data_IF_187906002387
#
_entry.id   IF_187906002387
#
_cell.length_a   1.000
_cell.length_b   1.000
_cell.length_c   1.000
_cell.angle_alpha   90.00
_cell.angle_beta   90.00
_cell.angle_gamma   90.00
#
_symmetry.space_group_name_H-M   'P 1'
#
loop_
_entity.id
_entity.type
_entity.pdbx_description
1 polymer ?
#
# COMPACT_ATOMS: atom_id res chain seq x y z
N UNK A 1 1.25 62.50 -76.41
CA UNK A 1 0.00 61.98 -75.34
C UNK A 1 -0.91 61.23 -76.65
N UNK A 2 -1.42 60.14 -76.08
CA UNK A 2 -1.56 59.13 -74.99
C UNK A 2 -1.27 57.77 -74.69
N UNK A 3 -1.21 57.03 -73.42
CA UNK A 3 -1.35 55.81 -73.49
C UNK A 3 -1.81 54.53 -74.45
N UNK A 4 -0.78 53.43 -73.67
CA UNK A 4 -1.90 52.09 -73.61
C UNK A 4 -0.43 50.67 -73.34
N UNK A 5 0.28 50.62 -71.85
CA UNK A 5 -0.18 49.66 -71.27
C UNK A 5 -0.67 48.31 -72.04
N UNK A 6 0.10 47.29 -71.48
CA UNK A 6 0.25 45.63 -71.43
C UNK A 6 -0.01 44.97 -72.70
N UNK A 7 1.35 43.71 -72.74
CA UNK A 7 1.71 42.55 -71.46
C UNK A 7 3.25 42.23 -72.11
N UNK A 8 3.99 41.85 -70.84
CA UNK A 8 4.54 41.02 -70.63
C UNK A 8 4.66 39.83 -70.95
N UNK A 9 6.11 39.88 -72.05
CA UNK A 9 7.47 38.92 -72.38
C UNK A 9 8.48 38.97 -71.69
N UNK A 10 8.38 38.05 -70.29
CA UNK A 10 9.00 37.62 -69.76
C UNK A 10 9.84 36.05 -69.67
N UNK A 11 10.77 35.42 -71.01
CA UNK A 11 11.42 35.00 -71.16
C UNK A 11 12.87 35.08 -70.21
N UNK A 12 12.90 34.61 -68.56
CA UNK A 12 13.65 34.53 -67.96
C UNK A 12 14.03 33.14 -67.27
N UNK A 13 15.07 32.23 -68.00
CA UNK A 13 16.44 31.89 -67.34
C UNK A 13 15.64 30.99 -65.75
N UNK A 14 16.03 29.74 -66.11
CA UNK A 14 15.89 29.02 -64.93
C UNK A 14 16.88 28.91 -64.41
N UNK A 15 16.56 29.68 -62.68
CA UNK A 15 17.82 29.22 -61.70
C UNK A 15 18.47 28.32 -61.42
N UNK A 16 19.83 28.00 -61.61
CA UNK A 16 20.28 26.45 -60.86
C UNK A 16 20.31 26.76 -59.27
N UNK A 17 19.23 26.54 -58.94
CA UNK A 17 18.94 26.67 -57.00
C UNK A 17 18.08 26.08 -56.75
N UNK A 18 17.98 24.61 -56.52
CA UNK A 18 17.04 23.82 -55.57
C UNK A 18 17.22 22.64 -56.17
N UNK A 19 18.43 22.10 -55.06
CA UNK A 19 18.73 20.59 -55.16
C UNK A 19 17.70 20.08 -54.43
N UNK A 20 17.58 19.13 -54.59
CA UNK A 20 16.07 17.86 -53.62
C UNK A 20 16.71 17.82 -52.67
N UNK A 21 16.51 17.96 -51.26
CA UNK A 21 16.95 17.40 -50.16
C UNK A 21 17.58 15.84 -50.26
N UNK A 22 18.87 16.08 -50.13
CA UNK A 22 19.08 14.69 -49.99
C UNK A 22 19.08 13.66 -48.88
N UNK A 23 18.15 12.54 -48.76
CA UNK A 23 17.79 11.81 -47.75
C UNK A 23 19.01 11.94 -47.02
N UNK A 24 18.94 12.72 -45.63
CA UNK A 24 19.51 12.25 -44.31
C UNK A 24 20.28 10.83 -44.38
N UNK A 25 20.96 10.19 -44.35
CA UNK A 25 21.72 8.77 -44.18
C UNK A 25 21.82 9.04 -43.17
N UNK A 26 20.91 7.73 -41.89
CA UNK A 26 20.83 7.65 -40.98
C UNK A 26 22.57 7.25 -40.40
N UNK A 27 23.44 8.46 -39.99
CA UNK A 27 24.68 8.04 -39.32
C UNK A 27 24.69 6.57 -38.54
N UNK A 28 25.66 5.61 -39.46
CA UNK A 28 25.90 4.37 -38.98
C UNK A 28 26.74 4.77 -36.98
N UNK A 29 25.28 4.26 -36.35
CA UNK A 29 25.58 4.00 -34.69
C UNK A 29 27.14 3.42 -34.28
N UNK A 30 28.02 4.53 -34.12
CA UNK A 30 29.53 4.15 -33.69
C UNK A 30 29.46 3.03 -32.47
N UNK A 31 29.62 1.72 -32.57
CA UNK A 31 29.29 0.75 -32.30
C UNK A 31 29.60 0.73 -30.39
N UNK A 32 31.11 1.58 -30.28
CA UNK A 32 31.00 2.44 -29.14
C UNK A 32 29.90 2.86 -28.22
N UNK A 33 29.71 3.85 -28.72
CA UNK A 33 28.66 4.79 -28.38
C UNK A 33 26.60 4.21 -28.26
N UNK A 34 26.99 3.02 -28.60
CA UNK A 34 25.69 2.03 -28.28
C UNK A 34 25.98 1.51 -27.42
N UNK A 35 27.00 1.17 -27.05
CA UNK A 35 27.25 0.29 -25.41
C UNK A 35 27.34 1.56 -24.60
N UNK A 36 28.34 2.41 -24.45
CA UNK A 36 28.25 2.97 -23.33
C UNK A 36 26.50 4.00 -23.15
N UNK A 37 25.89 3.78 -24.15
CA UNK A 37 24.43 4.34 -23.90
C UNK A 37 24.23 3.54 -23.07
N UNK A 38 23.80 1.86 -23.65
CA UNK A 38 23.15 0.66 -23.29
C UNK A 38 23.85 0.56 -21.72
N UNK A 39 24.87 0.62 -21.51
CA UNK A 39 25.65 0.81 -20.18
C UNK A 39 25.18 1.89 -19.10
N UNK A 40 25.10 2.92 -19.77
CA UNK A 40 24.04 4.22 -18.61
C UNK A 40 23.15 3.62 -19.13
N UNK A 41 22.29 3.31 -19.46
CA UNK A 41 20.69 3.05 -20.24
C UNK A 41 20.61 1.73 -18.53
N UNK A 42 20.96 0.31 -18.85
CA UNK A 42 21.12 -0.38 -17.66
C UNK A 42 21.10 0.19 -16.19
N UNK A 43 22.62 1.20 -16.22
CA UNK A 43 22.97 1.51 -14.77
C UNK A 43 21.23 2.54 -13.90
N UNK A 44 20.79 3.45 -15.28
CA UNK A 44 19.76 4.01 -15.04
C UNK A 44 18.49 3.21 -14.35
N UNK A 45 18.42 2.32 -15.09
CA UNK A 45 17.03 0.95 -15.06
C UNK A 45 17.26 0.39 -13.59
N UNK A 46 18.85 0.33 -13.43
CA UNK A 46 18.87 -0.55 -11.76
C UNK A 46 18.50 0.31 -10.77
N UNK A 47 19.12 1.88 -10.98
CA UNK A 47 19.19 2.81 -10.22
C UNK A 47 17.62 3.04 -9.95
N UNK A 48 17.08 3.10 -11.25
CA UNK A 48 15.32 3.48 -10.87
C UNK A 48 14.81 2.26 -10.04
N UNK A 49 15.28 0.84 -10.49
CA UNK A 49 14.53 -0.54 -9.83
C UNK A 49 14.82 -0.32 -8.12
N UNK A 50 16.18 0.12 -8.09
CA UNK A 50 16.53 0.30 -6.20
C UNK A 50 15.85 1.12 -5.88
N UNK A 51 15.54 2.27 -6.30
CA UNK A 51 14.45 3.18 -5.55
C UNK A 51 13.19 2.80 -5.81
N UNK A 52 12.67 2.22 -6.77
CA UNK A 52 11.52 1.46 -6.58
C UNK A 52 11.33 -0.01 -5.53
N UNK A 53 12.50 -0.32 -5.15
CA UNK A 53 12.64 -1.35 -4.38
C UNK A 53 11.61 -1.76 -3.18
N UNK A 54 11.60 -0.32 -2.32
CA UNK A 54 10.63 -0.68 -1.21
C UNK A 54 8.98 -0.62 -1.82
N UNK A 55 8.97 0.46 -2.62
CA UNK A 55 7.65 0.47 -3.38
C UNK A 55 6.98 -0.70 -3.85
N UNK A 56 7.43 -1.68 -4.67
CA UNK A 56 6.65 -3.44 -5.38
C UNK A 56 5.88 -3.46 -5.35
N UNK A 57 5.75 -3.88 -3.78
CA UNK A 57 4.43 -4.58 -3.60
C UNK A 57 3.48 -3.44 -3.26
N UNK A 58 3.80 -2.25 -3.00
CA UNK A 58 2.90 -1.42 -2.93
C UNK A 58 2.34 -0.73 -4.37
N UNK A 59 3.18 -0.75 -5.26
CA UNK A 59 2.87 -0.48 -6.60
C UNK A 59 2.29 -1.94 -7.48
N UNK A 60 2.25 -3.16 -7.02
CA UNK A 60 1.73 -4.45 -7.10
C UNK A 60 0.30 -4.23 -6.96
N UNK A 61 -0.34 -4.00 -5.62
CA UNK A 61 -1.55 -3.58 -4.54
C UNK A 61 -2.04 -2.73 -5.33
N UNK A 62 -1.27 -1.27 -5.75
CA UNK A 62 -1.99 -0.31 -6.47
C UNK A 62 -2.85 -0.68 -8.09
N UNK A 63 -1.87 -1.80 -8.50
CA UNK A 63 -2.42 -1.76 -9.50
C UNK A 63 -3.15 -3.25 -9.60
N UNK A 64 -3.37 -3.50 -8.98
CA UNK A 64 -4.31 -4.35 -8.25
C UNK A 64 -5.41 -3.62 -8.37
N UNK A 65 -5.67 -2.70 -7.04
CA UNK A 65 -6.74 -2.19 -6.53
C UNK A 65 -6.82 -1.23 -7.97
N UNK A 66 -6.78 -1.13 -8.52
CA UNK A 66 -6.91 0.15 -9.53
C UNK A 66 -7.71 -0.80 -10.51
N UNK A 67 -7.11 -1.78 -11.04
CA UNK A 67 -7.76 -3.06 -11.78
C UNK A 67 -9.17 -3.44 -11.15
N UNK A 68 -9.53 -4.19 -10.07
CA UNK A 68 -11.06 -4.30 -9.06
C UNK A 68 -11.74 -3.16 -9.25
N UNK A 69 -11.44 -1.79 -8.99
CA UNK A 69 -12.09 -0.27 -8.99
C UNK A 69 -12.01 0.37 -10.33
N UNK A 70 -11.34 -0.27 -11.19
CA UNK A 70 -11.78 0.06 -12.60
C UNK A 70 -13.14 -0.33 -12.87
N UNK A 71 -14.11 -0.80 -13.32
CA UNK A 71 -15.44 -0.96 -13.77
C UNK A 71 -16.41 0.43 -12.68
N UNK A 72 -15.92 0.31 -11.57
CA UNK A 72 -16.75 1.51 -10.94
C UNK A 72 -16.24 2.84 -11.14
N UNK A 73 -15.03 2.55 -11.85
CA UNK A 73 -14.63 4.12 -12.06
C UNK A 73 -14.97 4.71 -13.42
N UNK A 74 -15.22 3.42 -14.17
CA UNK A 74 -15.96 3.51 -15.43
C UNK A 74 -17.11 4.01 -15.60
N UNK A 75 -17.86 3.29 -14.83
CA UNK A 75 -19.16 3.52 -14.90
C UNK A 75 -19.51 5.00 -14.06
N UNK A 76 -18.68 5.51 -13.53
CA UNK A 76 -18.54 6.55 -12.46
C UNK A 76 -17.95 7.91 -13.09
N UNK A 77 -17.18 7.64 -14.33
CA UNK A 77 -16.82 8.69 -15.07
C UNK A 77 -17.80 8.99 -16.90
N UNK A 78 -18.84 8.03 -16.21
CA UNK A 78 -19.91 8.44 -17.56
C UNK A 78 -20.52 9.25 -17.14
N UNK A 79 -20.65 10.03 -15.59
CA UNK A 79 -21.68 10.38 -15.39
C UNK A 79 -20.94 11.92 -14.88
N UNK A 80 -19.97 12.35 -14.80
CA UNK A 80 -19.11 12.92 -14.09
C UNK A 80 -17.46 13.32 -15.13
N UNK A 81 -16.62 13.94 -15.62
CA UNK A 81 -15.58 14.20 -15.95
C UNK A 81 -14.56 13.23 -15.11
N UNK A 82 -13.35 12.65 -16.04
CA UNK A 82 -12.67 11.69 -15.91
C UNK A 82 -11.72 11.66 -14.35
N UNK A 83 -11.56 13.34 -14.01
CA UNK A 83 -10.74 13.97 -12.62
C UNK A 83 -11.40 13.79 -11.41
N UNK A 84 -12.89 13.98 -11.87
CA UNK A 84 -13.87 13.98 -10.72
C UNK A 84 -13.89 12.52 -10.13
N UNK A 85 -13.98 11.94 -10.94
CA UNK A 85 -14.43 10.00 -10.66
C UNK A 85 -13.65 9.13 -10.69
N UNK A 86 -11.96 9.95 -10.48
CA UNK A 86 -11.05 9.28 -10.32
C UNK A 86 -10.90 9.42 -8.55
N UNK A 87 -11.22 10.79 -8.06
CA UNK A 87 -11.32 11.58 -6.76
C UNK A 87 -12.17 10.55 -6.06
N UNK A 88 -13.27 10.42 -6.41
CA UNK A 88 -14.62 9.84 -5.85
C UNK A 88 -13.92 8.07 -5.46
N UNK A 89 -13.36 7.75 -6.88
CA UNK A 89 -13.09 6.02 -6.45
C UNK A 89 -11.91 6.29 -5.60
N UNK A 90 -11.14 7.13 -5.63
CA UNK A 90 -9.95 7.49 -4.57
C UNK A 90 -10.42 7.19 -2.78
N UNK A 91 -11.49 8.23 -2.65
CA UNK A 91 -12.45 8.24 -1.73
C UNK A 91 -12.97 7.56 -0.84
N UNK A 92 -13.67 6.45 -2.04
CA UNK A 92 -14.17 5.34 -1.66
C UNK A 92 -13.42 4.66 -1.12
N UNK A 93 -12.24 4.43 -1.71
CA UNK A 93 -11.32 3.25 -1.42
C UNK A 93 -10.75 4.02 -0.02
N UNK A 94 -10.63 5.27 0.47
CA UNK A 94 -10.03 5.60 1.71
C UNK A 94 -11.12 4.90 2.67
N UNK A 95 -12.39 5.50 2.24
CA UNK A 95 -13.17 5.20 2.94
C UNK A 95 -13.85 3.38 3.57
N UNK A 96 -13.22 3.16 2.40
CA UNK A 96 -12.96 1.16 2.90
C UNK A 96 -12.06 0.78 3.08
N UNK A 97 -11.54 0.97 3.36
CA UNK A 97 -10.16 0.83 4.16
C UNK A 97 -9.97 1.55 5.47
N UNK A 98 -10.53 2.62 5.95
CA UNK A 98 -10.04 3.52 6.98
C UNK A 98 -11.10 3.32 7.87
N UNK A 99 -12.52 2.45 7.60
CA UNK A 99 -13.61 2.04 8.14
C UNK A 99 -13.16 0.88 9.02
N UNK A 100 -12.77 -0.30 8.43
CA UNK A 100 -12.65 -1.33 9.48
C UNK A 100 -11.45 -0.95 10.29
N UNK A 101 -10.28 -0.26 10.14
CA UNK A 101 -9.07 -0.34 10.49
C UNK A 101 -9.23 0.77 11.77
N UNK A 102 -10.10 1.91 11.48
CA UNK A 102 -10.64 2.81 12.81
C UNK A 102 -11.77 1.63 13.89
N UNK A 103 -12.89 1.25 13.34
CA UNK A 103 -13.39 -0.14 13.66
C UNK A 103 -12.61 -1.26 14.53
N UNK A 104 -11.70 -1.36 13.76
CA UNK A 104 -10.98 -2.72 14.55
C UNK A 104 -9.93 -1.82 15.96
N UNK A 105 -8.90 -0.82 15.46
CA UNK A 105 -8.44 0.24 16.68
C UNK A 105 -9.48 0.34 17.89
N UNK A 106 -10.85 0.43 17.71
CA UNK A 106 -11.47 1.22 18.53
C UNK A 106 -11.77 -0.30 19.55
N UNK A 107 -12.63 -1.07 18.41
CA UNK A 107 -12.71 -2.96 19.78
C UNK A 107 -11.75 -2.74 20.29
N UNK A 108 -9.87 -2.61 19.74
CA UNK A 108 -9.40 -3.40 20.43
C UNK A 108 -8.73 -2.79 22.01
N UNK A 109 -8.60 -1.04 21.82
CA UNK A 109 -8.58 -0.34 22.55
C UNK A 109 -9.24 -0.15 23.84
N UNK A 110 -11.09 -0.73 23.66
CA UNK A 110 -11.66 -0.90 24.66
C UNK A 110 -11.51 -2.21 25.54
N UNK A 111 -11.11 -2.96 24.62
CA UNK A 111 -10.88 -4.53 25.39
C UNK A 111 -9.41 -4.12 26.25
N UNK A 112 -8.50 -3.80 25.53
CA UNK A 112 -7.11 -4.04 26.27
C UNK A 112 -7.69 -2.50 27.51
N UNK A 113 -8.47 -1.72 27.19
CA UNK A 113 -8.21 -0.74 28.71
C UNK A 113 -9.12 -1.50 29.82
N UNK A 114 -10.26 -2.39 29.42
CA UNK A 114 -10.99 -3.01 30.11
C UNK A 114 -10.67 -4.51 31.04
N UNK A 115 -9.71 -5.28 30.09
CA UNK A 115 -8.32 -5.86 31.01
C UNK A 115 -7.80 -5.09 31.97
N UNK A 116 -7.19 -3.79 31.18
CA UNK A 116 -6.09 -3.38 32.42
C UNK A 116 -6.77 -2.39 33.29
N UNK A 117 -8.47 -2.43 33.02
CA UNK A 117 -9.39 -1.68 34.56
C UNK A 117 -9.31 -3.15 35.24
N UNK A 118 -9.79 -4.22 34.61
CA UNK A 118 -9.79 -5.30 35.91
C UNK A 118 -8.52 -5.37 36.41
N UNK A 119 -6.98 -5.35 36.10
CA UNK A 119 -6.02 -6.01 36.55
C UNK A 119 -5.57 -4.61 37.93
N UNK A 120 -6.39 -3.48 37.40
CA UNK A 120 -6.05 -2.69 38.25
C UNK A 120 -7.31 -2.21 39.15
N UNK A 121 -8.31 -2.93 39.44
CA UNK A 121 -9.47 -3.02 39.73
C UNK A 121 -8.95 -3.25 41.55
N UNK A 122 -8.75 -2.29 42.17
CA UNK A 122 -8.88 -2.62 43.23
C UNK A 122 -9.88 -3.04 44.17
N UNK A 123 -10.98 -4.08 43.55
CA UNK A 123 -11.49 -4.72 44.13
C UNK A 123 -11.70 -6.15 44.02
N UNK A 124 -10.25 -6.37 42.85
CA UNK A 124 -10.09 -8.00 42.88
C UNK A 124 -8.81 -7.98 43.99
N UNK A 125 -8.01 -7.44 44.33
CA UNK A 125 -6.74 -7.40 44.76
C UNK A 125 -6.42 -8.00 46.24
N UNK A 126 -7.16 -7.18 46.76
CA UNK A 126 -8.15 -7.23 48.29
C UNK A 126 -9.16 -8.84 48.41
N UNK A 127 -9.68 -8.58 47.32
CA UNK A 127 -10.91 -9.65 46.68
C UNK A 127 -9.84 -11.09 47.19
N UNK A 128 -8.98 -11.09 46.22
CA UNK A 128 -7.54 -11.83 46.36
C UNK A 128 -6.94 -12.19 47.45
N UNK A 129 -7.01 -11.12 47.97
CA UNK A 129 -6.55 -11.09 49.45
C UNK A 129 -7.56 -12.28 50.47
N UNK A 130 -8.89 -11.47 51.08
CA UNK A 130 -9.40 -12.15 51.21
C UNK A 130 -9.79 -13.51 51.00
N UNK A 131 -9.68 -13.65 50.02
CA UNK A 131 -9.80 -15.23 49.18
C UNK A 131 -9.00 -15.93 49.63
N UNK A 132 -7.75 -15.24 49.87
CA UNK A 132 -6.74 -15.85 50.35
C UNK A 132 -6.60 -16.24 51.61
N UNK A 133 -7.00 -15.20 52.90
CA UNK A 133 -7.13 -15.21 54.03
C UNK A 133 -8.35 -16.11 54.55
N UNK A 134 -9.35 -16.23 53.87
CA UNK A 134 -10.79 -16.94 54.19
C UNK A 134 -10.98 -18.45 53.87
N UNK A 135 -10.21 -18.84 53.08
CA UNK A 135 -10.32 -20.12 52.51
C UNK A 135 -9.53 -21.11 53.09
N UNK A 136 -9.91 -22.32 53.70
CA UNK A 136 -9.11 -23.14 54.62
C UNK A 136 -8.85 -24.30 53.34
N UNK A 137 -8.78 -24.42 52.50
CA UNK A 137 -8.06 -25.00 51.02
C UNK A 137 -7.13 -24.66 50.32
N UNK A 138 -6.67 -23.07 51.44
CA UNK A 138 -5.64 -22.67 50.97
C UNK A 138 -4.40 -22.92 51.59
N UNK A 139 -4.79 -23.06 52.99
CA UNK A 139 -3.93 -23.16 54.15
C UNK A 139 -3.58 -25.06 54.10
N UNK A 140 -4.45 -25.89 53.57
CA UNK A 140 -4.38 -27.15 53.34
C UNK A 140 -3.18 -27.62 51.96
N UNK A 141 -3.06 -26.44 50.85
CA UNK A 141 -2.36 -26.47 50.12
C UNK A 141 -0.98 -25.78 50.26
N UNK A 142 -0.78 -24.54 51.65
CA UNK A 142 0.22 -24.23 51.80
C UNK A 142 0.95 -25.23 53.05
N UNK A 143 0.02 -26.73 53.66
CA UNK A 143 0.17 -27.26 54.28
C UNK A 143 1.63 -28.20 53.22
N UNK A 144 0.92 -28.45 52.11
CA UNK A 144 1.86 -29.59 51.40
C UNK A 144 2.69 -28.54 50.54
N UNK A 145 2.74 -27.58 50.02
CA UNK A 145 3.93 -26.73 49.81
C UNK A 145 5.18 -26.83 50.84
N UNK A 146 4.31 -25.73 52.10
CA UNK A 146 5.65 -25.80 52.99
C UNK A 146 6.40 -26.93 53.20
N UNK A 147 5.65 -28.81 53.24
CA UNK A 147 6.92 -29.28 53.03
C UNK A 147 7.76 -29.48 51.65
N UNK A 148 7.69 -28.79 51.02
CA UNK A 148 8.79 -28.54 49.94
C UNK A 148 9.26 -27.45 50.05
N UNK A 149 9.09 -26.58 51.22
CA UNK A 149 10.17 -25.32 51.33
C UNK A 149 9.82 -24.11 50.66
N UNK A 150 8.32 -24.14 50.06
CA UNK A 150 7.84 -22.77 49.41
C UNK A 150 6.80 -22.36 50.34
N UNK A 151 6.85 -20.80 51.17
CA UNK A 151 5.99 -20.27 51.79
C UNK A 151 5.46 -19.64 50.73
N UNK A 152 4.23 -19.70 50.42
CA UNK A 152 3.40 -18.75 49.47
C UNK A 152 2.41 -17.89 50.72
N UNK A 153 2.98 -16.72 50.46
CA UNK A 153 3.02 -15.29 51.24
C UNK A 153 1.87 -14.72 50.12
N UNK A 154 0.66 -14.05 50.42
CA UNK A 154 -0.02 -13.20 49.69
C UNK A 154 0.63 -12.04 49.20
N UNK A 155 1.37 -11.33 49.91
CA UNK A 155 2.46 -10.44 49.51
C UNK A 155 3.05 -10.82 48.19
N UNK A 156 3.60 -11.72 48.02
CA UNK A 156 4.42 -12.72 46.99
C UNK A 156 3.83 -12.67 45.42
N UNK A 157 2.32 -12.76 46.06
CA UNK A 157 1.62 -12.67 44.47
C UNK A 157 1.52 -11.13 44.72
N UNK A 158 1.01 -10.36 45.10
CA UNK A 158 0.95 -9.28 45.05
C UNK A 158 2.19 -8.23 44.58
N UNK A 159 3.08 -8.76 44.93
CA UNK A 159 4.69 -7.99 44.22
C UNK A 159 5.08 -8.84 43.29
N UNK A 160 4.62 -9.97 42.79
CA UNK A 160 4.90 -10.90 41.74
C UNK A 160 3.94 -10.19 40.45
N UNK A 161 2.58 -9.34 40.52
CA UNK A 161 1.64 -9.01 39.91
C UNK A 161 2.27 -7.49 39.54
N UNK A 162 2.81 -6.80 40.90
CA UNK A 162 3.59 -5.34 40.58
C UNK A 162 4.73 -5.32 39.76
N UNK A 163 5.27 -6.44 39.72
CA UNK A 163 6.95 -6.72 38.86
C UNK A 163 6.10 -6.96 37.41
N UNK A 164 5.34 -7.75 37.13
CA UNK A 164 4.58 -8.03 36.24
C UNK A 164 4.22 -6.72 35.47
N UNK A 165 3.07 -6.30 35.98
CA UNK A 165 2.03 -4.90 35.62
C UNK A 165 3.62 -3.46 35.59
N UNK A 166 4.68 -3.57 36.09
CA UNK A 166 5.61 -2.81 36.28
C UNK A 166 6.63 -3.30 34.58
N UNK A 167 6.81 -4.16 34.61
CA UNK A 167 7.19 -5.10 33.67
C UNK A 167 6.42 -4.82 31.85
N UNK A 168 5.28 -4.73 32.13
CA UNK A 168 4.19 -4.62 31.10
C UNK A 168 4.26 -2.90 30.92
N UNK A 169 4.18 -2.12 31.59
CA UNK A 169 4.58 -0.83 31.14
C UNK A 169 5.49 -0.63 31.13
N UNK A 170 6.38 -0.50 31.14
CA UNK A 170 7.68 -0.38 30.63
C UNK A 170 7.73 -0.84 28.99
N UNK A 171 7.33 -1.77 29.15
CA UNK A 171 7.39 -2.55 27.59
C UNK A 171 6.11 -1.77 26.53
N UNK A 172 5.23 -1.28 26.92
CA UNK A 172 4.44 -0.61 26.73
C UNK A 172 4.76 0.42 26.09
N UNK A 173 5.48 1.30 27.15
CA UNK A 173 6.13 2.96 27.04
C UNK A 173 7.39 2.57 25.85
N UNK A 174 8.02 1.94 26.15
CA UNK A 174 9.33 1.49 25.20
C UNK A 174 9.24 1.03 23.98
N UNK A 175 7.87 0.39 23.90
CA UNK A 175 7.13 0.09 22.19
C UNK A 175 6.25 1.10 21.95
N UNK A 176 6.13 2.06 22.62
CA UNK A 176 4.88 3.72 22.14
C UNK A 176 5.68 4.14 20.97
N UNK A 177 6.85 4.76 21.08
CA UNK A 177 8.00 5.40 20.09
C UNK A 177 8.14 4.45 19.13
N UNK A 178 7.99 3.46 19.21
CA UNK A 178 7.93 2.21 17.62
C UNK A 178 6.47 2.50 16.95
N UNK A 179 5.13 1.95 17.58
CA UNK A 179 4.28 1.93 17.13
C UNK A 179 3.51 2.98 16.48
N UNK A 180 4.02 4.86 16.97
CA UNK A 180 4.07 5.33 16.58
C UNK A 180 4.58 5.94 15.47
N UNK A 181 6.03 5.33 15.29
CA UNK A 181 6.50 5.62 14.04
C UNK A 181 5.78 4.41 12.93
N UNK A 182 5.31 3.26 13.22
CA UNK A 182 4.68 2.61 12.49
C UNK A 182 3.35 2.56 12.07
N UNK A 183 2.61 3.48 12.64
CA UNK A 183 1.32 3.94 12.52
C UNK A 183 1.36 5.58 11.10
N UNK A 184 2.30 6.04 11.31
CA UNK A 184 2.77 7.25 10.66
C UNK A 184 3.50 6.45 9.33
N UNK A 185 4.53 5.83 9.29
CA UNK A 185 4.75 5.01 8.06
C UNK A 185 3.73 4.25 7.36
N UNK A 186 2.95 3.53 7.48
CA UNK A 186 1.74 2.94 7.61
C UNK A 186 1.10 4.32 6.95
N UNK A 187 0.37 5.29 7.11
CA UNK A 187 -0.10 6.31 7.20
C UNK A 187 0.37 7.09 5.57
N UNK A 188 1.91 7.10 5.64
CA UNK A 188 2.75 7.61 4.49
C UNK A 188 2.41 6.79 3.07
N UNK A 189 2.58 5.40 3.62
CA UNK A 189 2.42 4.63 2.42
C UNK A 189 0.86 3.93 1.96
N UNK A 190 0.19 4.48 3.04
CA UNK A 190 -0.97 4.50 2.59
C UNK A 190 -1.70 5.68 1.84
N UNK A 191 -1.04 7.03 1.79
CA UNK A 191 -0.93 7.55 0.71
C UNK A 191 -0.59 7.98 -0.55
N UNK A 192 0.55 7.60 -0.12
CA UNK A 192 1.25 6.89 -1.89
C UNK A 192 0.34 5.63 -2.58
N UNK A 193 0.08 4.67 -1.92
CA UNK A 193 -0.86 3.68 -2.50
C UNK A 193 -2.17 4.32 -2.87
N UNK A 194 -2.68 5.18 -2.44
CA UNK A 194 -3.87 5.95 -2.90
C UNK A 194 -3.64 7.18 -4.14
N UNK A 195 -2.52 7.54 -4.10
CA UNK A 195 -1.93 8.84 -5.10
C UNK A 195 -1.65 7.97 -6.14
N UNK A 196 -0.96 6.91 -6.10
CA UNK A 196 -1.01 5.62 -7.36
C UNK A 196 -1.67 4.94 -7.69
N UNK A 197 -2.87 4.93 -6.92
CA UNK A 197 -3.75 4.10 -7.72
C UNK A 197 -4.80 4.81 -8.61
N UNK A 198 -4.87 6.49 -7.48
CA UNK A 198 -5.74 7.56 -8.51
C UNK A 198 -5.42 7.92 -10.22
N UNK A 199 -3.55 7.76 -10.49
CA UNK A 199 -3.18 8.02 -11.51
C UNK A 199 -2.84 7.07 -12.21
N UNK A 200 -3.25 5.48 -11.64
CA UNK A 200 -3.41 4.36 -12.18
C UNK A 200 -4.68 4.31 -12.94
N UNK A 201 -5.91 4.64 -12.33
CA UNK A 201 -6.92 4.64 -12.80
C UNK A 201 -7.21 5.95 -13.76
N UNK A 202 -6.43 6.59 -14.42
CA UNK A 202 -6.65 7.83 -14.75
C UNK A 202 -5.77 7.52 -16.43
N UNK A 203 -4.55 7.04 -16.22
CA UNK A 203 -3.52 6.78 -17.49
C UNK A 203 -3.37 4.81 -17.21
N UNK A 204 -4.19 4.24 -16.76
CA UNK A 204 -4.25 2.89 -17.04
C UNK A 204 -3.96 2.57 -18.14
N UNK A 205 -4.68 2.92 -19.01
CA UNK A 205 -4.53 2.32 -20.62
C UNK A 205 -3.47 2.69 -21.45
N UNK A 206 -2.75 3.86 -21.27
CA UNK A 206 -2.01 4.52 -21.81
C UNK A 206 -0.25 3.38 -20.87
N UNK A 207 -0.39 3.36 -19.59
CA UNK A 207 0.21 2.10 -19.11
C UNK A 207 0.53 0.96 -19.77
N UNK A 208 -0.83 0.45 -19.93
CA UNK A 208 -0.92 -0.93 -20.31
C UNK A 208 -0.54 -0.92 -21.86
N UNK A 209 -0.37 -0.28 -22.82
CA UNK A 209 -0.29 0.23 -24.38
C UNK A 209 1.18 0.37 -24.54
N UNK A 210 1.69 0.54 -23.26
CA UNK A 210 3.37 0.88 -23.11
C UNK A 210 4.26 -0.27 -23.01
N UNK A 211 3.45 -1.00 -21.78
CA UNK A 211 3.77 -2.56 -21.69
C UNK A 211 3.49 -3.50 -22.69
N UNK A 212 2.66 -3.38 -23.63
CA UNK A 212 2.42 -4.51 -24.54
C UNK A 212 3.19 -4.05 -26.13
N UNK A 213 3.65 -2.77 -26.00
CA UNK A 213 4.64 -2.43 -27.04
C UNK A 213 5.76 -2.49 -26.70
N UNK A 214 6.60 -3.00 -25.29
CA UNK A 214 7.61 -3.23 -24.69
C UNK A 214 7.56 -4.95 -24.76
N UNK A 215 7.16 -5.33 -24.99
CA UNK A 215 6.38 -7.02 -25.41
C UNK A 215 7.07 -7.64 -26.43
N UNK A 216 7.69 -8.19 -26.47
CA UNK A 216 8.37 -9.02 -27.76
C UNK A 216 7.06 -9.81 -28.35
N UNK A 217 5.63 -10.41 -27.29
CA UNK A 217 4.74 -11.47 -28.00
C UNK A 217 3.72 -10.47 -28.24
N UNK A 218 2.83 -11.57 -28.99
CA UNK A 218 1.84 -10.86 -30.01
C UNK A 218 0.64 -10.26 -29.19
N UNK A 219 0.34 -8.89 -29.67
CA UNK A 219 -0.92 -8.46 -28.87
C UNK A 219 -2.27 -9.21 -28.00
N UNK A 220 -2.55 -10.44 -28.72
CA UNK A 220 -3.26 -11.21 -28.53
C UNK A 220 -3.49 -12.41 -27.07
N UNK A 221 -2.34 -12.42 -27.40
CA UNK A 221 -1.39 -13.00 -25.91
C UNK A 221 -1.23 -12.22 -24.34
N UNK A 222 -0.56 -10.88 -24.72
CA UNK A 222 -0.36 -9.90 -23.75
C UNK A 222 -1.56 -9.47 -23.34
N UNK A 223 -2.21 -9.41 -23.81
CA UNK A 223 -4.53 -9.16 -23.15
C UNK A 223 -4.79 -10.46 -22.68
N UNK A 224 -4.81 -11.39 -23.22
CA UNK A 224 -5.22 -12.79 -21.97
C UNK A 224 -4.39 -12.81 -20.96
N UNK A 225 -2.94 -12.87 -21.02
CA UNK A 225 -2.29 -12.96 -19.94
C UNK A 225 -2.60 -11.95 -18.63
N UNK A 226 -2.93 -10.32 -19.47
CA UNK A 226 -3.13 -9.31 -18.60
C UNK A 226 -4.47 -9.78 -17.92
N UNK A 227 -5.38 -10.15 -18.85
CA UNK A 227 -6.83 -10.64 -17.90
C UNK A 227 -6.93 -11.19 -16.96
N UNK A 228 -6.15 -12.76 -17.24
CA UNK A 228 -6.00 -13.45 -16.58
C UNK A 228 -4.65 -13.57 -15.26
N UNK A 229 -4.04 -12.08 -15.21
CA UNK A 229 -3.73 -11.84 -14.23
C UNK A 229 -4.46 -11.12 -13.19
N UNK A 230 -5.01 -10.20 -13.75
CA UNK A 230 -6.23 -9.24 -12.96
C UNK A 230 -7.17 -10.37 -12.40
N UNK A 231 -7.68 -11.02 -13.03
CA UNK A 231 -9.23 -11.86 -12.81
C UNK A 231 -8.26 -12.95 -11.38
N UNK A 232 -7.33 -13.21 -11.71
CA UNK A 232 -6.57 -14.56 -10.10
C UNK A 232 -6.01 -13.88 -9.49
N UNK A 233 -5.41 -12.19 -9.19
CA UNK A 233 -4.99 -11.15 -8.18
C UNK A 233 -6.33 -10.79 -7.54
N UNK A 234 -7.32 -10.62 -8.56
CA UNK A 234 -8.61 -10.08 -8.12
C UNK A 234 -9.74 -10.77 -7.16
N UNK A 235 -9.68 -12.52 -7.27
CA UNK A 235 -9.97 -13.26 -6.40
C UNK A 235 -9.18 -13.63 -5.20
N UNK A 236 -8.07 -14.01 -5.33
CA UNK A 236 -7.19 -13.91 -4.29
C UNK A 236 -7.36 -12.45 -3.58
N UNK A 237 -7.23 -11.50 -3.87
CA UNK A 237 -7.72 -10.20 -2.75
C UNK A 237 -9.08 -9.85 -2.53
N UNK A 238 -9.94 -10.36 -3.14
CA UNK A 238 -11.52 -10.21 -2.17
C UNK A 238 -11.53 -11.30 -1.57
N UNK A 239 -10.75 -12.87 -1.92
CA UNK A 239 -10.57 -13.96 -1.01
C UNK A 239 -9.73 -13.97 0.53
N UNK A 240 -9.13 -12.95 0.67
CA UNK A 240 -8.22 -12.62 1.39
C UNK A 240 -8.66 -11.72 2.42
N UNK A 241 -9.24 -10.72 1.55
CA UNK A 241 -10.31 -9.58 2.01
C UNK A 241 -11.16 -10.05 3.36
N UNK A 242 -11.89 -10.83 2.61
CA UNK A 242 -13.21 -11.64 2.80
C UNK A 242 -13.05 -12.59 3.96
N UNK A 243 -11.49 -13.54 3.96
CA UNK A 243 -11.61 -13.98 5.25
C UNK A 243 -10.59 -13.28 6.30
N UNK A 244 -10.47 -12.02 5.64
CA UNK A 244 -10.34 -11.14 7.06
C UNK A 244 -10.90 -10.58 7.89
N UNK A 245 -11.68 -10.00 7.31
CA UNK A 245 -13.05 -9.46 7.67
C UNK A 245 -13.71 -11.06 8.44
N UNK A 246 -13.81 -11.98 8.00
CA UNK A 246 -14.07 -13.22 8.97
C UNK A 246 -13.43 -13.73 10.50
N UNK A 247 -12.24 -13.39 9.84
CA UNK A 247 -11.01 -13.54 10.87
C UNK A 247 -11.25 -12.54 11.84
N UNK A 248 -11.49 -11.29 11.33
CA UNK A 248 -11.49 -10.33 12.28
C UNK A 248 -12.91 -9.77 13.42
N UNK A 249 -13.87 -10.81 12.40
CA UNK A 249 -14.96 -10.79 13.42
C UNK A 249 -15.23 -11.76 14.57
N UNK A 250 -14.58 -12.72 14.09
CA UNK A 250 -14.47 -14.14 14.55
C UNK A 250 -13.41 -14.09 15.74
N UNK A 251 -12.48 -13.39 15.68
CA UNK A 251 -11.14 -12.97 16.71
C UNK A 251 -11.71 -11.96 17.48
N UNK A 252 -13.06 -11.16 16.82
CA UNK A 252 -13.13 -9.74 17.74
C UNK A 252 -13.95 -9.87 18.90
N UNK A 253 -14.97 -11.33 18.23
CA UNK A 253 -16.01 -11.93 19.64
C UNK A 253 -15.86 -12.59 20.39
#
# INVERSE_FOLDING_TARGET
MPHTKQVKQAEGQPSPGSRPGSPQGKRPLNSVQVRYFLLIFFVAILLLGLVLSPFWQLLILAFLLAGIFRPLYSWLSRWISSWTASMLTCTLIVVIVFVPMTFCIGVLSSEAFNLYSLGKDSNLLLKLHHFIQNNTLVGEAQGVLSGFGINFDPADITRMLSNLAGKIGLFVYNQASIWAAHIMSFALQFCILILVVFFLLIEMERLLGFLTKLSPLPDDQDELLLHKFTEIAGVILVGNGLSGVFQGTMGGV
#
